data_IF_342584332641
#
_entry.id   IF_342584332641
#
_cell.length_a   1.000
_cell.length_b   1.000
_cell.length_c   1.000
_cell.angle_alpha   90.00
_cell.angle_beta   90.00
_cell.angle_gamma   90.00
#
_symmetry.space_group_name_H-M   'P 1'
#
loop_
_entity.id
_entity.type
_entity.pdbx_description
1 polymer ?
#
# COMPACT_ATOMS: atom_id res chain seq x y z
N UNK A 1 11.81 36.16 -0.42
CA UNK A 1 10.46 35.37 -1.13
C UNK A 1 11.41 34.56 -2.09
N UNK A 2 12.13 33.78 -1.64
CA UNK A 2 12.82 32.76 -2.43
C UNK A 2 12.01 31.60 -2.43
N UNK A 3 11.62 31.10 -4.03
CA UNK A 3 10.77 30.12 -3.98
C UNK A 3 11.62 28.73 -3.81
N UNK A 4 11.88 28.16 -2.96
CA UNK A 4 12.54 26.62 -3.26
C UNK A 4 11.56 25.54 -4.31
N UNK A 5 10.83 25.62 -5.22
CA UNK A 5 10.01 24.13 -5.82
C UNK A 5 10.83 23.26 -5.58
N UNK A 6 10.30 22.30 -4.35
CA UNK A 6 10.65 20.58 -4.67
C UNK A 6 10.08 20.28 -5.31
N UNK A 7 10.38 20.06 -6.73
CA UNK A 7 9.77 19.02 -7.75
C UNK A 7 10.52 17.62 -7.30
N UNK A 8 9.81 17.01 -6.53
CA UNK A 8 10.20 15.63 -6.62
C UNK A 8 9.38 15.06 -7.77
N UNK A 9 9.56 15.42 -9.11
CA UNK A 9 9.01 14.56 -9.97
C UNK A 9 9.34 13.28 -9.93
N UNK A 10 7.97 12.80 -10.50
CA UNK A 10 7.50 11.60 -11.38
C UNK A 10 8.97 10.28 -11.54
N UNK A 11 10.06 10.36 -10.90
CA UNK A 11 11.61 9.08 -11.35
C UNK A 11 11.10 8.57 -11.87
N UNK A 12 10.55 8.77 -13.82
CA UNK A 12 11.32 7.30 -14.45
C UNK A 12 12.30 7.63 -13.94
N UNK A 13 13.02 6.07 -14.28
CA UNK A 13 14.04 5.87 -14.08
C UNK A 13 14.67 5.98 -15.95
N UNK A 14 15.38 6.97 -15.51
CA UNK A 14 16.23 7.57 -16.55
C UNK A 14 17.13 6.26 -17.27
N UNK A 15 16.58 5.63 -18.34
CA UNK A 15 17.38 4.56 -19.70
C UNK A 15 18.32 3.55 -18.63
N UNK A 16 18.07 3.37 -17.30
CA UNK A 16 18.72 2.10 -17.45
C UNK A 16 18.42 1.12 -17.46
N UNK A 17 19.76 0.53 -17.57
CA UNK A 17 19.14 -0.94 -17.82
C UNK A 17 18.60 -1.86 -16.42
N UNK A 18 17.67 -2.60 -16.74
CA UNK A 18 16.87 -3.53 -15.84
C UNK A 18 17.95 -4.20 -14.77
N UNK A 19 18.03 -4.50 -13.48
CA UNK A 19 19.00 -5.21 -12.88
C UNK A 19 19.47 -6.53 -13.36
N UNK A 20 20.34 -7.01 -13.27
CA UNK A 20 20.38 -8.39 -13.08
C UNK A 20 19.58 -9.56 -12.96
N UNK A 21 18.85 -9.12 -11.51
CA UNK A 21 18.26 -10.38 -11.11
C UNK A 21 16.89 -10.43 -11.30
N UNK A 22 16.58 -8.84 -12.17
CA UNK A 22 15.28 -8.90 -12.70
C UNK A 22 14.98 -9.55 -14.54
N UNK A 23 16.29 -9.67 -15.21
CA UNK A 23 16.11 -10.20 -16.11
C UNK A 23 16.50 -11.83 -16.10
N UNK A 24 17.16 -12.14 -15.17
CA UNK A 24 17.26 -13.52 -14.48
C UNK A 24 15.81 -13.48 -13.68
N UNK A 25 15.21 -13.39 -13.52
CA UNK A 25 13.58 -13.58 -12.86
C UNK A 25 12.63 -13.78 -13.94
N UNK A 26 12.52 -12.86 -14.99
CA UNK A 26 11.50 -12.35 -15.95
C UNK A 26 11.90 -12.35 -17.37
N UNK A 27 13.05 -12.42 -17.60
CA UNK A 27 13.90 -12.72 -18.58
C UNK A 27 13.65 -11.21 -19.32
N UNK A 28 13.92 -10.99 -20.91
CA UNK A 28 13.99 -9.71 -21.31
C UNK A 28 12.70 -9.19 -21.50
N UNK A 29 12.39 -8.00 -21.42
CA UNK A 29 11.75 -6.73 -21.72
C UNK A 29 11.39 -7.51 -23.43
N UNK A 30 9.85 -7.05 -24.13
CA UNK A 30 9.58 -7.03 -25.16
C UNK A 30 10.18 -5.25 -25.59
N UNK A 31 10.37 -5.36 -26.46
CA UNK A 31 10.20 -3.78 -27.58
C UNK A 31 9.43 -2.88 -27.12
N UNK A 32 9.69 -1.38 -26.53
CA UNK A 32 8.61 -0.43 -26.28
C UNK A 32 8.09 0.32 -27.36
N UNK A 33 7.38 0.26 -28.04
CA UNK A 33 7.00 1.46 -29.19
C UNK A 33 7.19 3.03 -28.58
N UNK A 34 7.70 4.42 -29.30
CA UNK A 34 7.62 5.35 -28.27
C UNK A 34 6.58 6.27 -29.55
N UNK A 35 5.80 7.54 -28.65
CA UNK A 35 4.53 8.15 -29.31
C UNK A 35 3.18 7.72 -29.04
N UNK A 36 2.26 8.53 -29.82
CA UNK A 36 0.87 8.38 -30.00
C UNK A 36 0.41 7.16 -30.35
N UNK A 37 -0.61 6.72 -29.69
CA UNK A 37 -1.25 5.32 -30.42
C UNK A 37 -2.34 6.05 -31.43
N UNK A 38 -2.51 5.25 -32.59
CA UNK A 38 -2.69 5.11 -34.18
C UNK A 38 -4.38 5.26 -33.64
N UNK A 39 -4.99 6.58 -34.66
CA UNK A 39 -6.76 6.64 -34.58
C UNK A 39 -7.40 5.41 -34.10
N UNK A 40 -7.41 4.72 -35.12
CA UNK A 40 -7.56 3.17 -35.43
C UNK A 40 -7.61 1.99 -33.77
N UNK A 41 -6.18 2.07 -33.76
CA UNK A 41 -6.19 1.75 -32.46
C UNK A 41 -6.54 2.44 -30.76
N UNK A 42 -6.64 3.47 -30.75
CA UNK A 42 -7.53 4.08 -29.56
C UNK A 42 -9.15 4.08 -30.00
N UNK A 43 -9.31 3.68 -31.42
CA UNK A 43 -10.53 3.26 -31.24
C UNK A 43 -11.00 2.02 -31.11
N UNK A 44 -9.96 0.91 -31.15
CA UNK A 44 -9.90 -0.30 -30.83
C UNK A 44 -9.78 -0.80 -29.34
N UNK A 45 -9.04 0.30 -28.48
CA UNK A 45 -9.03 0.48 -26.93
C UNK A 45 -10.39 0.59 -26.06
N UNK A 46 -10.94 1.75 -27.36
CA UNK A 46 -12.67 2.02 -26.55
C UNK A 46 -13.47 1.19 -26.77
N UNK A 47 -13.17 0.18 -27.80
CA UNK A 47 -13.82 -0.61 -28.31
C UNK A 47 -14.27 -1.87 -27.83
N UNK A 48 -13.17 -2.63 -27.14
CA UNK A 48 -12.53 -3.50 -26.43
C UNK A 48 -12.55 -3.47 -24.71
N UNK A 49 -11.94 -2.42 -24.21
CA UNK A 49 -12.33 -2.36 -22.74
C UNK A 49 -13.07 -1.18 -22.46
N UNK A 50 -13.25 -0.20 -23.25
CA UNK A 50 -14.37 0.76 -22.51
C UNK A 50 -15.59 0.82 -22.67
N UNK A 51 -16.20 0.28 -24.29
CA UNK A 51 -17.64 0.64 -24.03
C UNK A 51 -17.93 -1.26 -23.74
N UNK A 52 -16.82 -2.42 -23.71
CA UNK A 52 -17.02 -3.64 -23.45
C UNK A 52 -17.41 -3.52 -21.86
N UNK A 53 -16.98 -2.86 -21.39
CA UNK A 53 -17.28 -2.77 -19.52
C UNK A 53 -18.67 -2.19 -19.11
N UNK A 54 -18.94 -1.10 -19.67
CA UNK A 54 -19.66 0.17 -19.97
C UNK A 54 -21.18 -0.52 -20.55
N UNK A 55 -21.03 -1.46 -21.67
CA UNK A 55 -22.26 -1.93 -22.05
C UNK A 55 -22.49 -3.25 -21.18
N UNK A 56 -21.51 -3.74 -20.87
CA UNK A 56 -21.78 -5.37 -20.07
C UNK A 56 -21.70 -6.55 -21.15
N UNK A 57 -20.67 -6.05 -22.22
CA UNK A 57 -20.88 -6.97 -23.58
C UNK A 57 -19.43 -7.47 -24.13
N UNK A 58 -19.57 -8.92 -24.67
CA UNK A 58 -18.02 -8.92 -25.52
C UNK A 58 -18.92 -10.03 -26.32
N UNK A 59 -18.78 -9.33 -27.45
CA UNK A 59 -18.64 -10.09 -28.78
C UNK A 59 -17.86 -9.54 -30.25
N UNK A 60 -18.46 -9.59 -31.23
CA UNK A 60 -17.43 -10.22 -32.46
C UNK A 60 -16.77 -8.84 -33.04
N UNK A 61 -16.99 -7.71 -32.28
CA UNK A 61 -16.43 -6.53 -32.34
C UNK A 61 -15.33 -6.29 -31.47
N UNK A 62 -15.62 -6.73 -29.78
CA UNK A 62 -14.42 -6.77 -29.08
C UNK A 62 -13.84 -7.44 -29.24
N UNK A 63 -14.21 -8.92 -30.52
CA UNK A 63 -12.98 -9.80 -30.39
C UNK A 63 -12.01 -9.24 -31.08
N UNK A 64 -12.53 -8.10 -32.61
CA UNK A 64 -11.83 -8.21 -33.80
C UNK A 64 -10.98 -6.50 -33.12
N UNK A 65 -11.57 -5.99 -32.30
CA UNK A 65 -10.67 -4.86 -31.66
C UNK A 65 -9.30 -5.47 -30.94
N UNK A 66 -9.69 -6.53 -29.95
CA UNK A 66 -8.15 -7.48 -29.29
C UNK A 66 -7.32 -8.12 -30.29
N UNK A 67 -7.83 -8.05 -31.96
CA UNK A 67 -6.94 -8.97 -32.69
C UNK A 67 -6.17 -7.77 -33.06
N UNK A 68 -6.59 -6.44 -33.12
CA UNK A 68 -6.20 -5.34 -34.07
C UNK A 68 -5.22 -5.01 -32.75
N UNK A 69 -5.41 -5.11 -31.52
CA UNK A 69 -4.61 -4.37 -30.37
C UNK A 69 -3.34 -5.36 -30.53
N UNK A 70 -3.79 -6.74 -30.48
CA UNK A 70 -2.61 -7.62 -30.42
C UNK A 70 -1.85 -7.47 -31.77
N UNK A 71 -1.91 -7.00 -32.45
CA UNK A 71 -1.31 -7.26 -34.38
C UNK A 71 -0.59 -5.88 -34.02
N UNK A 72 -0.89 -4.98 -32.99
CA UNK A 72 -0.04 -3.86 -33.09
C UNK A 72 1.37 -4.13 -32.42
N UNK A 73 1.95 -4.96 -31.63
CA UNK A 73 2.85 -5.23 -30.94
C UNK A 73 3.19 -4.29 -30.13
N UNK A 74 2.37 -3.65 -29.27
CA UNK A 74 2.78 -2.62 -28.53
C UNK A 74 2.46 -3.40 -26.67
N UNK A 75 3.25 -3.39 -26.30
CA UNK A 75 2.82 -3.98 -25.01
C UNK A 75 2.64 -2.87 -23.54
N UNK A 76 2.56 -1.79 -24.14
CA UNK A 76 1.97 -1.06 -23.45
C UNK A 76 0.82 -0.86 -23.06
N UNK A 77 -0.65 -1.60 -23.60
CA UNK A 77 -1.91 -2.00 -24.06
C UNK A 77 -1.63 -2.82 -22.97
N UNK A 78 -1.11 -3.45 -22.61
CA UNK A 78 -1.43 -5.09 -21.73
C UNK A 78 -1.13 -4.46 -20.50
N UNK A 79 -1.31 -3.05 -19.90
CA UNK A 79 -1.84 -2.10 -18.87
C UNK A 79 -3.48 -2.09 -18.89
N UNK A 80 -4.01 -2.14 -20.02
CA UNK A 80 -5.12 -1.81 -20.26
C UNK A 80 -5.90 -3.30 -19.82
N UNK A 81 -5.23 -4.23 -20.40
CA UNK A 81 -5.72 -6.22 -20.55
C UNK A 81 -5.31 -6.30 -19.21
N UNK A 82 -4.54 -5.93 -18.37
CA UNK A 82 -4.54 -6.37 -17.12
C UNK A 82 -5.67 -5.74 -15.88
N UNK A 83 -5.82 -4.64 -16.06
CA UNK A 83 -6.80 -4.24 -15.96
C UNK A 83 -8.10 -4.98 -15.43
N UNK A 84 -8.46 -5.14 -16.79
CA UNK A 84 -9.85 -5.82 -17.36
C UNK A 84 -9.83 -6.84 -16.69
N UNK A 85 -8.75 -7.83 -16.63
CA UNK A 85 -8.53 -9.28 -16.55
C UNK A 85 -8.92 -9.19 -14.99
N UNK A 86 -8.56 -7.90 -13.78
CA UNK A 86 -8.78 -8.19 -12.44
C UNK A 86 -10.49 -8.27 -12.52
N UNK A 87 -11.30 -8.06 -13.21
CA UNK A 87 -12.55 -7.68 -12.93
C UNK A 87 -13.50 -9.00 -13.51
N UNK A 88 -12.72 -9.67 -14.82
CA UNK A 88 -13.44 -10.54 -15.38
C UNK A 88 -13.35 -12.03 -14.54
N UNK A 89 -14.62 -12.52 -14.45
CA UNK A 89 -14.72 -14.01 -14.10
C UNK A 89 -15.32 -15.14 -14.80
N UNK A 90 -15.00 -14.30 -16.17
CA UNK A 90 -15.56 -15.61 -17.50
C UNK A 90 -14.48 -15.95 -18.22
N UNK A 91 -14.36 -17.62 -18.13
CA UNK A 91 -13.33 -18.32 -18.66
C UNK A 91 -13.31 -18.17 -20.09
N UNK A 92 -13.85 -17.63 -20.82
CA UNK A 92 -13.18 -17.69 -22.37
C UNK A 92 -12.69 -16.39 -22.44
N UNK A 93 -13.33 -15.52 -21.79
CA UNK A 93 -12.59 -13.95 -21.91
C UNK A 93 -11.40 -13.98 -21.37
N UNK A 94 -11.40 -14.34 -20.15
CA UNK A 94 -9.64 -14.57 -19.27
C UNK A 94 -8.78 -15.14 -20.13
N UNK A 95 -9.16 -15.94 -20.75
CA UNK A 95 -8.37 -16.86 -21.59
C UNK A 95 -7.85 -15.92 -22.90
N UNK A 96 -8.71 -15.07 -23.46
CA UNK A 96 -8.51 -14.30 -24.51
C UNK A 96 -8.06 -13.23 -24.28
N UNK A 97 -7.86 -12.69 -22.89
CA UNK A 97 -7.07 -11.27 -22.72
C UNK A 97 -5.38 -12.13 -21.57
N UNK A 98 -5.56 -12.29 -21.07
CA UNK A 98 -4.40 -13.81 -21.43
C UNK A 98 -3.75 -14.23 -22.69
N UNK A 99 -3.89 -14.68 -23.65
CA UNK A 99 -3.54 -15.18 -24.73
C UNK A 99 -2.96 -13.97 -25.42
N UNK A 100 -3.94 -12.67 -25.34
CA UNK A 100 -3.76 -11.40 -26.02
C UNK A 100 -2.00 -11.02 -25.06
N UNK A 101 -2.33 -10.48 -23.89
CA UNK A 101 -0.93 -10.63 -22.89
C UNK A 101 -0.02 -11.03 -23.45
N UNK A 102 0.16 -12.03 -23.42
CA UNK A 102 1.02 -13.29 -23.73
C UNK A 102 1.74 -13.07 -25.02
N UNK A 103 0.91 -12.64 -26.25
CA UNK A 103 1.81 -12.20 -27.07
C UNK A 103 2.17 -11.04 -27.27
N UNK A 104 1.94 -10.10 -27.28
CA UNK A 104 2.15 -8.48 -26.34
C UNK A 104 3.33 -8.72 -26.36
N UNK A 105 3.22 -9.08 -25.06
CA UNK A 105 4.94 -9.60 -24.10
C UNK A 105 5.85 -10.49 -24.94
N UNK A 106 5.63 -11.44 -25.65
CA UNK A 106 6.41 -12.05 -25.95
C UNK A 106 6.74 -12.93 -25.36
N UNK A 107 6.39 -13.68 -24.41
CA UNK A 107 5.96 -14.70 -23.85
C UNK A 107 4.93 -15.90 -23.18
N UNK A 108 5.21 -17.05 -23.34
CA UNK A 108 4.86 -18.15 -22.72
C UNK A 108 3.97 -18.15 -21.47
N UNK A 109 3.02 -17.12 -20.89
CA UNK A 109 2.62 -17.48 -19.77
C UNK A 109 1.87 -18.20 -19.34
N UNK A 110 1.87 -18.54 -17.77
CA UNK A 110 1.04 -19.90 -17.56
C UNK A 110 -0.40 -19.41 -17.18
N UNK A 111 -1.57 -20.10 -17.31
CA UNK A 111 -3.07 -19.73 -17.53
C UNK A 111 -3.53 -19.91 -15.80
N UNK A 112 -2.62 -20.29 -15.03
CA UNK A 112 -2.68 -20.46 -13.84
C UNK A 112 -2.49 -19.35 -12.97
N UNK A 113 -3.15 -18.21 -12.44
CA UNK A 113 -2.92 -16.73 -11.75
C UNK A 113 -2.32 -15.61 -13.09
N UNK A 114 -3.26 -15.75 -13.86
CA UNK A 114 -2.86 -15.00 -15.52
C UNK A 114 -2.51 -13.86 -14.97
N UNK A 115 -3.32 -13.21 -14.56
CA UNK A 115 -3.50 -11.58 -13.96
C UNK A 115 -2.52 -11.47 -13.07
N UNK A 116 -1.59 -12.14 -12.30
CA UNK A 116 -0.54 -11.86 -11.36
C UNK A 116 0.16 -11.71 -11.86
N UNK A 117 0.59 -12.94 -12.71
CA UNK A 117 1.76 -13.14 -13.75
C UNK A 117 2.06 -11.96 -14.62
N UNK A 118 0.87 -11.80 -15.44
CA UNK A 118 1.02 -10.80 -16.38
C UNK A 118 1.47 -9.33 -16.04
N UNK A 119 1.24 -9.09 -14.73
CA UNK A 119 1.31 -7.83 -14.01
C UNK A 119 2.41 -7.90 -12.88
N UNK A 120 2.96 -8.66 -12.58
CA UNK A 120 3.95 -9.05 -12.15
C UNK A 120 5.38 -8.60 -13.33
N UNK A 121 5.31 -8.90 -14.06
CA UNK A 121 6.14 -8.85 -15.62
C UNK A 121 5.88 -7.28 -16.10
N UNK A 122 4.66 -6.54 -15.93
CA UNK A 122 4.48 -5.41 -16.68
C UNK A 122 5.40 -4.42 -14.94
N UNK A 123 5.17 -4.50 -13.92
CA UNK A 123 5.74 -4.12 -13.34
C UNK A 123 7.61 -4.23 -13.03
N UNK A 124 7.67 -4.98 -13.03
CA UNK A 124 9.03 -5.38 -12.68
C UNK A 124 10.20 -5.17 -14.30
N UNK A 125 9.70 -4.65 -15.31
CA UNK A 125 10.20 -4.58 -16.72
C UNK A 125 9.96 -3.05 -16.72
N UNK A 126 9.06 -2.16 -15.95
CA UNK A 126 8.53 -0.90 -15.88
C UNK A 126 7.99 -0.47 -17.48
N UNK A 127 6.94 -1.40 -17.72
CA UNK A 127 6.69 -1.03 -19.16
C UNK A 127 5.66 0.43 -19.04
N UNK A 128 5.88 1.18 -20.02
CA UNK A 128 5.37 2.85 -19.95
C UNK A 128 3.97 1.88 -20.21
N UNK A 129 3.27 3.12 -19.40
CA UNK A 129 1.73 3.64 -19.42
C UNK A 129 1.72 3.77 -21.25
N UNK A 130 0.12 3.26 -21.36
CA UNK A 130 -0.10 3.93 -22.91
C UNK A 130 -0.48 5.33 -23.05
N UNK A 131 -0.25 6.12 -23.99
CA UNK A 131 -0.84 7.29 -23.78
C UNK A 131 -2.40 7.49 -23.70
N UNK A 132 -2.77 8.13 -22.82
CA UNK A 132 -4.18 8.01 -22.28
C UNK A 132 -4.82 7.26 -21.20
N UNK A 133 -3.96 6.59 -20.49
CA UNK A 133 -3.91 5.65 -19.90
C UNK A 133 -5.02 5.65 -18.92
N UNK A 134 -4.95 6.65 -17.86
CA UNK A 134 -5.88 6.97 -17.22
C UNK A 134 -6.98 7.17 -17.25
N UNK A 135 -7.75 8.00 -18.14
CA UNK A 135 -9.22 7.87 -18.53
C UNK A 135 -9.82 6.39 -19.20
N UNK A 136 -8.61 5.77 -19.57
CA UNK A 136 -9.41 3.96 -20.15
C UNK A 136 -9.47 3.26 -18.57
N UNK A 137 -8.57 3.52 -17.51
CA UNK A 137 -8.44 2.84 -16.58
C UNK A 137 -9.60 3.50 -15.52
N UNK A 138 -9.95 4.38 -15.72
CA UNK A 138 -10.74 5.29 -14.29
C UNK A 138 -12.37 4.79 -15.23
N UNK A 139 -12.28 4.69 -16.64
CA UNK A 139 -13.93 4.09 -17.38
C UNK A 139 -13.73 2.45 -16.83
N UNK A 140 -12.45 2.01 -16.64
CA UNK A 140 -12.86 0.10 -16.14
C UNK A 140 -13.29 0.71 -14.69
N UNK A 141 -12.48 0.72 -13.90
CA UNK A 141 -12.72 0.70 -12.79
C UNK A 141 -14.28 1.38 -11.86
N UNK A 142 -14.45 2.45 -12.29
CA UNK A 142 -15.95 3.44 -12.26
C UNK A 142 -16.62 2.69 -12.28
N UNK A 143 -16.93 1.87 -13.65
CA UNK A 143 -18.05 1.24 -14.21
C UNK A 143 -18.02 0.02 -13.19
N UNK A 144 -17.14 -0.08 -12.92
CA UNK A 144 -17.58 -1.47 -11.86
C UNK A 144 -17.92 -1.05 -10.33
N UNK A 145 -17.08 -0.34 -9.88
CA UNK A 145 -17.00 0.08 -8.41
C UNK A 145 -17.50 1.88 -8.63
N UNK A 146 -18.45 2.48 -8.82
CA UNK A 146 -18.56 3.90 -9.31
C UNK A 146 -18.42 4.91 -7.61
N UNK A 147 -18.05 3.92 -6.32
CA UNK A 147 -17.53 4.88 -5.74
C UNK A 147 -16.05 5.93 -5.89
N UNK A 148 -15.02 4.97 -6.78
CA UNK A 148 -13.80 5.45 -7.04
C UNK A 148 -14.03 6.37 -8.02
N UNK A 149 -15.04 7.11 -8.48
CA UNK A 149 -14.88 8.19 -9.53
C UNK A 149 -14.15 9.19 -9.09
N UNK A 150 -14.44 9.79 -7.64
CA UNK A 150 -13.97 11.14 -7.29
C UNK A 150 -12.31 10.84 -6.12
N UNK A 151 -11.68 9.27 -6.66
CA UNK A 151 -10.57 9.44 -6.46
C UNK A 151 -9.49 8.95 -7.36
N UNK A 152 -9.59 9.05 -8.63
CA UNK A 152 -9.57 8.66 -9.54
C UNK A 152 -9.03 9.56 -10.69
N UNK A 153 -8.16 10.59 -10.31
CA UNK A 153 -7.93 11.84 -10.56
C UNK A 153 -6.53 11.89 -10.81
N UNK A 154 -5.84 13.11 -12.03
CA UNK A 154 -4.41 13.30 -12.41
C UNK A 154 -3.72 13.61 -11.00
N UNK A 155 -2.36 13.21 -10.13
CA UNK A 155 -1.66 13.75 -9.32
C UNK A 155 -0.43 12.78 -9.32
N UNK A 156 0.77 13.35 -8.30
CA UNK A 156 1.50 11.94 -8.35
C UNK A 156 1.42 10.85 -7.41
N UNK A 157 0.74 10.28 -8.80
CA UNK A 157 0.41 8.39 -8.14
C UNK A 157 0.77 8.00 -9.55
N UNK A 158 1.97 6.80 -9.49
CA UNK A 158 1.54 5.61 -10.56
C UNK A 158 0.42 4.73 -10.92
N UNK A 159 -0.71 5.33 -11.73
CA UNK A 159 -1.84 4.47 -12.16
C UNK A 159 -1.41 3.35 -12.33
N UNK A 160 -0.55 3.02 -13.09
CA UNK A 160 -0.03 1.36 -13.40
C UNK A 160 -0.08 0.76 -12.36
N UNK A 161 0.48 0.87 -11.61
CA UNK A 161 0.77 0.11 -10.22
C UNK A 161 -0.88 -0.37 -9.23
N UNK A 162 -1.36 0.60 -9.67
CA UNK A 162 -3.30 0.63 -8.87
C UNK A 162 -3.83 -0.69 -9.19
N UNK A 163 -4.09 -1.27 -8.74
CA UNK A 163 -4.98 -2.40 -8.85
C UNK A 163 -6.08 -2.54 -7.54
N UNK A 164 -7.43 -3.12 -7.93
CA UNK A 164 -8.35 -3.72 -6.68
C UNK A 164 -7.92 -4.76 -6.35
N UNK A 165 -8.02 -4.63 -4.57
CA UNK A 165 -7.64 -5.18 -3.66
C UNK A 165 -8.87 -6.47 -3.35
N UNK A 166 -10.06 -6.35 -4.29
CA UNK A 166 -11.14 -7.85 -3.73
C UNK A 166 -12.08 -7.09 -2.94
N UNK A 167 -12.28 -6.16 -1.81
CA UNK A 167 -12.89 -5.54 -1.18
C UNK A 167 -13.24 -3.50 -1.25
N UNK A 168 -14.73 -3.59 -1.70
CA UNK A 168 -15.04 -2.37 -2.01
C UNK A 168 -14.68 -1.13 -0.87
N UNK A 169 -14.48 0.12 -1.55
CA UNK A 169 -14.52 1.31 -1.12
C UNK A 169 -15.18 1.38 0.23
N UNK A 170 -14.46 1.88 1.74
CA UNK A 170 -15.13 2.45 2.39
C UNK A 170 -15.87 3.71 2.35
N UNK A 171 -16.58 4.19 2.08
CA UNK A 171 -17.13 5.76 1.80
C UNK A 171 -18.45 6.37 3.01
N UNK A 172 -17.95 5.42 4.06
CA UNK A 172 -18.87 5.77 5.20
C UNK A 172 -18.47 6.93 5.73
N UNK A 173 -18.98 7.57 6.29
CA UNK A 173 -19.15 9.20 7.08
C UNK A 173 -18.41 8.66 8.56
N UNK A 174 -17.93 9.79 9.05
CA UNK A 174 -17.14 9.70 10.35
C UNK A 174 -18.28 8.96 10.87
N UNK A 175 -17.40 8.57 12.40
CA UNK A 175 -18.56 7.63 13.88
C UNK A 175 -19.53 6.42 12.78
N UNK A 176 -19.18 5.75 11.78
CA UNK A 176 -20.05 4.82 11.67
C UNK A 176 -19.75 3.79 11.48
N UNK A 177 -18.40 3.32 12.94
CA UNK A 177 -18.15 2.27 13.07
C UNK A 177 -18.45 0.86 12.92
N UNK A 178 -19.65 0.44 13.20
CA UNK A 178 -20.78 -0.11 13.37
C UNK A 178 -22.26 -0.45 12.07
N UNK A 179 -21.75 0.55 11.38
CA UNK A 179 -22.22 0.40 10.13
C UNK A 179 -21.80 -0.59 8.61
N UNK A 180 -22.62 -2.08 8.73
CA UNK A 180 -22.21 -2.95 7.85
C UNK A 180 -22.05 -2.48 6.42
N UNK A 181 -20.96 -2.82 5.32
CA UNK A 181 -20.58 -2.44 4.37
C UNK A 181 -19.88 -3.69 3.77
N UNK A 182 -19.45 -3.44 2.21
CA UNK A 182 -19.09 -4.71 1.23
C UNK A 182 -17.60 -4.33 1.43
N UNK A 183 -16.83 -3.36 2.34
CA UNK A 183 -15.92 -2.63 2.37
C UNK A 183 -15.12 -3.61 3.93
N UNK A 184 -13.43 -3.09 4.17
CA UNK A 184 -12.88 -3.23 5.53
C UNK A 184 -13.44 -2.30 6.11
N UNK A 185 -14.33 -2.57 7.54
CA UNK A 185 -14.61 -0.97 8.23
C UNK A 185 -13.83 -0.69 8.81
N UNK A 186 -13.35 0.70 8.90
CA UNK A 186 -12.55 1.22 9.53
C UNK A 186 -13.33 1.49 10.94
N UNK A 187 -12.59 1.83 11.86
CA UNK A 187 -13.53 2.00 13.33
C UNK A 187 -12.76 3.68 13.45
N UNK A 188 -14.06 4.24 14.16
CA UNK A 188 -13.35 5.84 14.23
C UNK A 188 -13.78 5.84 15.79
N UNK A 189 -13.03 6.88 16.26
CA UNK A 189 -12.74 7.10 18.13
C UNK A 189 -13.15 5.64 18.50
N UNK A 190 -12.76 4.72 18.11
CA UNK A 190 -13.25 3.18 18.96
C UNK A 190 -12.97 3.18 20.36
N UNK A 191 -14.69 2.11 20.88
CA UNK A 191 -14.57 1.91 22.53
C UNK A 191 -13.34 1.42 22.84
N UNK A 192 -12.43 1.71 23.86
CA UNK A 192 -11.41 0.95 25.13
C UNK A 192 -11.32 0.64 26.22
N UNK A 193 -10.92 -0.74 26.66
CA UNK A 193 -10.81 -1.16 28.16
C UNK A 193 -9.85 -0.87 28.42
N UNK A 194 -9.51 -0.64 29.73
CA UNK A 194 -8.61 -0.35 30.63
C UNK A 194 -7.77 -2.20 30.00
N UNK A 195 -6.16 -2.21 30.86
CA UNK A 195 -5.58 -3.22 30.23
C UNK A 195 -5.55 -4.69 31.49
N UNK A 196 -6.69 -4.11 32.23
CA UNK A 196 -7.01 -5.03 33.77
C UNK A 196 -8.42 -5.91 33.00
N UNK A 197 -9.14 -4.91 32.06
CA UNK A 197 -10.44 -5.73 31.61
C UNK A 197 -9.96 -6.15 30.63
N UNK A 198 -9.38 -5.95 29.74
CA UNK A 198 -8.64 -7.09 28.65
C UNK A 198 -8.36 -8.20 28.82
N UNK A 199 -8.89 -9.09 29.46
CA UNK A 199 -8.93 -10.90 30.23
C UNK A 199 -8.80 -11.80 29.10
N UNK A 200 -9.34 -11.20 27.89
CA UNK A 200 -9.72 -11.88 26.43
C UNK A 200 -8.43 -11.82 25.98
N UNK A 201 -7.63 -11.20 26.14
CA UNK A 201 -6.02 -10.97 25.50
C UNK A 201 -4.93 -11.27 26.01
N UNK A 202 -4.42 -12.08 25.55
CA UNK A 202 -3.30 -13.35 25.84
C UNK A 202 -2.04 -12.35 26.41
N UNK A 203 -0.76 -13.35 26.95
CA UNK A 203 -0.04 -11.72 26.82
C UNK A 203 1.00 -12.54 26.18
N UNK A 204 0.96 -13.37 24.93
CA UNK A 204 1.16 -13.21 23.63
C UNK A 204 0.87 -12.80 22.64
N UNK A 205 -0.36 -12.36 22.55
CA UNK A 205 -1.24 -12.03 21.38
C UNK A 205 -0.52 -10.50 20.54
N UNK A 206 0.43 -10.43 20.09
CA UNK A 206 0.85 -9.22 19.07
C UNK A 206 -0.37 -8.18 19.34
N UNK A 207 -0.02 -6.61 20.09
CA UNK A 207 0.18 -5.44 19.91
C UNK A 207 0.79 -4.49 19.22
N UNK A 208 -0.14 -3.53 18.43
CA UNK A 208 0.84 -1.71 18.06
C UNK A 208 0.52 -1.05 19.45
N UNK A 209 1.15 -0.65 20.08
CA UNK A 209 1.48 0.38 20.93
C UNK A 209 1.92 1.61 20.53
N UNK A 210 1.24 2.27 20.84
CA UNK A 210 1.03 4.25 20.78
C UNK A 210 1.22 4.64 21.89
N UNK A 211 2.30 5.61 22.32
CA UNK A 211 1.97 6.30 23.53
C UNK A 211 2.09 8.21 22.91
N UNK A 212 1.31 9.06 22.96
CA UNK A 212 1.06 10.33 23.04
C UNK A 212 1.07 10.89 24.50
N UNK A 213 1.65 12.17 24.92
CA UNK A 213 1.07 12.62 25.83
C UNK A 213 1.32 12.16 27.16
N UNK A 214 2.08 11.24 27.60
CA UNK A 214 1.85 10.31 28.51
C UNK A 214 0.52 9.49 28.50
N UNK A 215 -0.60 9.42 27.73
CA UNK A 215 -1.32 8.16 27.45
C UNK A 215 -0.98 7.00 26.66
N UNK A 216 -1.54 6.44 27.05
CA UNK A 216 -0.90 4.33 26.06
C UNK A 216 -1.96 3.83 25.71
N UNK A 217 -2.36 3.44 24.52
CA UNK A 217 -3.26 2.79 23.83
C UNK A 217 -2.39 1.19 23.20
N UNK A 218 -2.91 -0.02 23.65
CA UNK A 218 -2.65 -0.96 22.44
C UNK A 218 -3.56 -1.27 21.33
N UNK A 219 -3.24 -1.48 20.13
CA UNK A 219 -4.02 -1.87 19.22
C UNK A 219 -3.70 -2.81 19.06
N UNK A 220 -4.53 -4.16 19.12
CA UNK A 220 -4.50 -5.59 19.09
C UNK A 220 -4.76 -6.40 17.52
N UNK A 221 -3.22 -6.61 17.14
CA UNK A 221 -3.38 -7.36 15.44
C UNK A 221 -4.70 -7.87 15.11
N UNK A 222 -5.48 -8.65 16.01
CA UNK A 222 -6.23 -9.37 15.40
C UNK A 222 -7.98 -8.62 15.59
N UNK A 223 -7.48 -7.27 16.00
CA UNK A 223 -8.82 -6.15 15.56
C UNK A 223 -8.31 -5.49 14.55
N UNK A 224 -6.72 -5.11 13.64
CA UNK A 224 -6.17 -4.29 13.02
C UNK A 224 -6.57 -5.09 11.93
N UNK A 225 -6.53 -6.27 12.21
CA UNK A 225 -6.48 -7.79 10.45
C UNK A 225 -7.84 -7.41 9.96
N UNK A 226 -8.92 -6.82 10.74
CA UNK A 226 -10.31 -6.69 10.11
C UNK A 226 -10.77 -5.25 10.08
N UNK A 227 -10.07 -4.79 10.38
CA UNK A 227 -10.27 -2.72 10.67
C UNK A 227 -9.82 -2.08 9.82
N UNK A 228 -8.35 -2.77 9.72
CA UNK A 228 -7.13 -2.44 8.68
C UNK A 228 -6.62 -0.46 8.70
N UNK A 229 -7.92 0.23 9.16
CA UNK A 229 -7.73 1.53 9.45
C UNK A 229 -8.65 2.14 10.93
N UNK A 230 -7.92 3.05 12.09
CA UNK A 230 -8.39 2.96 13.10
C UNK A 230 -8.25 4.64 13.18
N UNK A 231 -9.39 5.22 13.18
CA UNK A 231 -9.29 7.48 13.72
C UNK A 231 -9.36 7.34 14.99
N UNK A 232 -8.40 7.93 16.03
CA UNK A 232 -8.34 7.45 16.98
C UNK A 232 -8.17 9.22 18.08
N UNK A 233 -8.44 9.55 18.87
CA UNK A 233 -7.83 10.37 19.50
C UNK A 233 -7.12 9.74 21.15
N UNK A 234 -5.90 10.19 20.65
CA UNK A 234 -4.98 10.01 22.18
C UNK A 234 -3.88 10.92 22.69
N UNK A 235 -4.28 11.08 23.44
CA UNK A 235 -3.03 11.96 24.48
C UNK A 235 -3.71 13.35 24.15
N UNK A 236 -5.29 13.77 23.57
CA UNK A 236 -5.21 14.93 22.78
C UNK A 236 -4.85 15.51 21.52
N UNK A 237 -4.14 14.46 20.99
CA UNK A 237 -3.98 14.37 19.52
C UNK A 237 -5.55 13.65 18.77
N UNK A 238 -4.94 13.57 17.74
CA UNK A 238 -6.08 13.16 16.35
C UNK A 238 -4.98 12.07 15.60
N UNK A 239 -5.19 10.64 15.57
CA UNK A 239 -4.56 9.98 14.80
C UNK A 239 -5.43 8.98 13.36
N UNK A 240 -4.47 8.83 12.37
CA UNK A 240 -5.35 7.86 11.59
C UNK A 240 -4.38 6.83 11.60
N UNK A 241 -4.88 5.60 11.66
CA UNK A 241 -3.52 4.17 11.91
C UNK A 241 -4.25 3.21 10.93
N UNK A 242 -3.15 3.52 10.34
CA UNK A 242 -3.25 2.15 8.43
C UNK A 242 -2.84 1.01 9.20
N UNK A 243 -3.97 -0.10 9.01
CA UNK A 243 -2.65 -1.57 9.51
C UNK A 243 -3.10 -2.31 8.03
N UNK A 244 -1.44 -2.22 7.18
CA UNK A 244 -1.50 -3.24 6.01
C UNK A 244 -1.40 -4.61 6.51
N UNK A 245 -2.14 -5.70 6.39
CA UNK A 245 -2.10 -6.87 6.48
C UNK A 245 -0.56 -7.69 5.58
N UNK A 246 -0.89 -6.99 4.57
CA UNK A 246 -0.05 -7.72 3.04
C UNK A 246 1.23 -6.95 3.41
N UNK A 247 1.50 -5.77 3.76
CA UNK A 247 3.32 -5.69 4.16
C UNK A 247 3.22 -5.40 5.84
N UNK A 248 2.84 -6.68 6.62
CA UNK A 248 2.88 -6.31 7.59
C UNK A 248 3.53 -5.31 8.46
N UNK A 249 3.15 -4.14 7.84
CA UNK A 249 3.28 -2.48 8.29
C UNK A 249 1.79 -1.88 9.22
N UNK A 250 1.90 -1.58 10.71
CA UNK A 250 1.01 -0.53 11.17
C UNK A 250 2.01 0.79 11.00
N UNK A 251 1.25 1.93 10.70
CA UNK A 251 1.44 2.85 10.62
C UNK A 251 0.56 3.87 11.69
N UNK A 252 1.00 5.16 12.10
CA UNK A 252 -0.04 6.45 12.73
C UNK A 252 0.50 7.53 12.68
N UNK A 253 -0.53 8.43 11.91
CA UNK A 253 0.20 9.69 11.25
C UNK A 253 -1.25 10.89 12.22
N UNK A 254 -0.42 12.07 12.56
CA UNK A 254 -1.11 13.19 13.44
C UNK A 254 -1.67 13.44 11.95
N UNK A 255 -3.60 13.59 12.65
CA UNK A 255 -4.47 14.20 11.18
C UNK A 255 -5.14 15.76 12.32
N UNK A 256 -4.25 16.11 13.34
CA UNK A 256 -5.12 17.43 13.92
C UNK A 256 -4.39 18.52 13.69
N UNK A 257 -3.29 18.47 12.95
CA UNK A 257 -2.82 19.71 12.68
C UNK A 257 -2.64 19.76 11.04
N UNK A 258 -3.54 20.36 10.59
CA UNK A 258 -3.60 20.71 9.28
C UNK A 258 -3.06 21.99 8.84
N UNK A 259 -2.99 22.16 7.70
CA UNK A 259 -2.83 23.98 7.17
C UNK A 259 -4.42 24.75 6.84
N UNK A 260 -3.68 26.02 7.44
CA UNK A 260 -5.39 26.78 7.51
C UNK A 260 -6.37 26.48 5.92
N UNK A 261 -7.13 26.80 6.40
CA UNK A 261 -8.77 26.21 5.62
C UNK A 261 -8.48 24.90 4.95
N UNK A 262 -8.01 23.54 5.78
CA UNK A 262 -8.02 22.25 5.68
C UNK A 262 -8.49 21.40 6.73
N UNK A 263 -10.28 21.41 6.62
CA UNK A 263 -10.27 20.34 7.92
C UNK A 263 -9.73 18.67 7.74
N UNK A 264 -10.05 18.44 8.82
CA UNK A 264 -9.20 17.32 9.51
C UNK A 264 -9.62 15.97 8.58
N UNK A 265 -8.56 15.72 7.97
CA UNK A 265 -8.78 14.12 7.22
C UNK A 265 -9.54 13.36 7.99
N UNK A 266 -10.62 12.27 7.36
CA UNK A 266 -10.80 11.47 8.01
C UNK A 266 -10.39 9.85 7.17
N UNK A 267 -9.77 9.21 7.78
CA UNK A 267 -8.79 8.20 6.52
C UNK A 267 -9.73 7.05 6.71
N UNK A 268 -9.65 6.49 5.08
CA UNK A 268 -10.57 5.28 4.98
C UNK A 268 -9.64 4.77 4.49
N UNK A 269 -10.16 2.86 3.92
CA UNK A 269 -10.11 2.30 3.17
C UNK A 269 -10.06 2.59 1.48
N UNK A 270 -9.80 2.68 0.55
CA UNK A 270 -10.09 2.80 -0.89
C UNK A 270 -10.68 1.14 -1.47
N UNK A 271 -10.14 0.11 -0.72
CA UNK A 271 -10.17 -1.24 -1.79
C UNK A 271 -8.65 -1.01 -2.83
N UNK A 272 -7.98 -0.04 -2.69
CA UNK A 272 -7.05 -0.21 -4.00
C UNK A 272 -5.77 -0.77 -3.67
N UNK A 273 -5.21 -1.04 -4.22
CA UNK A 273 -3.48 -1.44 -3.98
C UNK A 273 -2.58 -0.96 -4.70
N UNK A 274 -0.94 -0.80 -4.02
CA UNK A 274 0.01 0.10 -5.32
C UNK A 274 1.03 -1.33 -4.48
N UNK A 275 1.41 -2.26 -5.50
CA UNK A 275 2.36 -3.07 -5.16
C UNK A 275 2.14 -3.91 -4.20
N UNK A 276 0.51 -4.32 -3.72
CA UNK A 276 0.16 -5.68 -2.55
C UNK A 276 0.26 -4.58 -1.07
N UNK A 277 0.52 -3.24 -1.49
CA UNK A 277 0.89 -1.95 -0.47
C UNK A 277 -1.10 -1.20 -0.32
N UNK A 278 -1.59 -1.43 0.65
CA UNK A 278 -2.96 -0.27 1.28
C UNK A 278 -2.76 0.74 0.25
N UNK A 279 -3.83 1.25 -0.84
CA UNK A 279 -3.99 2.45 -0.52
C UNK A 279 -5.18 3.38 0.05
N UNK A 280 -4.94 4.46 1.22
CA UNK A 280 -5.87 4.80 1.97
C UNK A 280 -6.03 6.69 1.06
N UNK A 281 -7.29 7.07 1.51
CA UNK A 281 -7.56 7.84 1.55
C UNK A 281 -8.44 8.96 2.03
N UNK A 282 -8.72 10.36 2.01
CA UNK A 282 -10.01 11.21 3.29
C UNK A 282 -10.96 11.22 2.57
N UNK A 283 -12.14 10.94 2.99
CA UNK A 283 -13.96 10.81 2.68
C UNK A 283 -14.26 12.35 2.30
N UNK A 284 -13.26 13.37 3.76
CA UNK A 284 -13.93 14.48 3.14
C UNK A 284 -13.47 15.10 2.07
N UNK A 285 -11.97 15.17 1.47
CA UNK A 285 -11.52 15.58 0.60
C UNK A 285 -11.70 14.43 -1.17
N UNK A 286 -11.67 13.48 -0.49
CA UNK A 286 -11.17 12.13 -1.30
C UNK A 286 -9.91 12.48 -2.21
N UNK A 287 -8.76 13.16 -1.50
CA UNK A 287 -7.84 12.84 -1.53
C UNK A 287 -7.46 11.72 -1.25
N UNK A 288 -6.06 10.86 -2.27
CA UNK A 288 -5.58 10.00 -2.20
C UNK A 288 -4.16 10.17 -1.03
N UNK A 289 -3.82 8.86 -0.60
CA UNK A 289 -2.56 9.08 0.66
C UNK A 289 -1.61 7.97 0.26
N UNK A 290 -0.58 7.95 -0.05
CA UNK A 290 0.41 6.74 0.07
C UNK A 290 0.33 6.77 1.78
N UNK A 291 -0.03 5.28 1.70
CA UNK A 291 0.19 4.59 3.16
C UNK A 291 0.95 4.99 3.60
N UNK A 292 2.27 4.22 2.98
CA UNK A 292 3.87 4.42 4.02
C UNK A 292 4.37 5.52 4.11
N UNK A 293 4.23 6.56 3.32
CA UNK A 293 4.44 7.76 3.25
C UNK A 293 3.87 8.87 3.90
N UNK A 294 2.99 8.74 4.14
CA UNK A 294 1.40 9.82 4.87
C UNK A 294 1.61 10.91 3.77
N UNK A 295 1.64 11.01 2.31
CA UNK A 295 1.85 12.02 1.43
C UNK A 295 0.63 11.86 0.46
N UNK A 296 0.10 12.92 0.81
CA UNK A 296 -1.20 13.14 -0.60
C UNK A 296 -1.10 13.21 -1.74
N UNK A 297 -1.47 12.13 -2.47
CA UNK A 297 -0.70 11.92 -3.93
C UNK A 297 -2.27 12.13 -5.23
N UNK A 298 -3.48 12.85 -4.55
CA UNK A 298 -4.07 12.94 -5.64
C UNK A 298 -4.94 13.72 -4.66
N UNK A 299 -5.89 14.93 -5.44
CA UNK A 299 -6.96 15.72 -5.11
C UNK A 299 -6.64 17.25 -4.51
N UNK A 300 -7.01 17.89 -3.38
CA UNK A 300 -7.05 18.63 -3.15
C UNK A 300 -6.00 18.90 -2.22
N UNK A 301 -5.63 17.52 -1.40
CA UNK A 301 -4.60 18.08 -0.12
C UNK A 301 -3.49 17.93 -0.89
N UNK A 302 -3.16 17.05 -1.87
CA UNK A 302 -2.01 16.63 -3.03
C UNK A 302 -1.82 17.90 -3.84
N UNK A 303 -2.51 19.04 -4.09
CA UNK A 303 -1.96 20.05 -4.40
C UNK A 303 -1.62 21.08 -3.50
N UNK A 304 -2.17 21.07 -2.44
CA UNK A 304 -1.18 21.47 -1.02
C UNK A 304 -0.41 21.25 -0.35
N UNK A 305 0.35 19.73 -1.32
CA UNK A 305 1.69 19.08 -0.77
C UNK A 305 1.62 18.41 0.77
N UNK A 306 0.42 18.18 1.16
CA UNK A 306 0.14 17.83 2.52
C UNK A 306 1.02 16.26 2.55
N UNK A 307 1.69 16.07 3.18
CA UNK A 307 2.18 15.14 3.99
C UNK A 307 1.70 15.44 5.59
N UNK A 308 1.38 13.78 6.05
CA UNK A 308 1.04 13.79 7.32
C UNK A 308 2.43 13.42 8.36
N UNK A 309 2.52 14.08 9.41
CA UNK A 309 3.78 13.99 10.20
C UNK A 309 3.30 11.96 11.26
N UNK A 310 4.45 11.76 11.31
CA UNK A 310 4.51 10.35 11.43
C UNK A 310 4.32 9.96 13.07
N UNK A 311 3.62 9.37 13.94
CA UNK A 311 4.37 8.87 15.53
C UNK A 311 4.69 7.29 15.19
N UNK A 312 5.08 7.13 16.18
CA UNK A 312 5.57 6.18 16.31
C UNK A 312 4.87 4.83 16.52
N UNK A 313 5.30 3.76 15.84
CA UNK A 313 4.52 2.39 16.37
C UNK A 313 5.38 1.52 16.95
N UNK A 314 4.69 0.94 18.66
CA UNK A 314 5.69 -0.46 18.69
C UNK A 314 5.05 -1.69 18.43
N UNK A 315 6.01 -2.26 18.12
CA UNK A 315 4.89 -3.35 17.61
C UNK A 315 5.67 -4.40 18.57
N UNK A 316 5.29 -5.24 19.85
CA UNK A 316 5.43 -6.36 20.92
C UNK A 316 3.82 -7.28 21.07
N UNK A 317 4.69 -7.64 21.68
CA UNK A 317 3.22 -8.82 22.59
C UNK A 317 2.69 -7.89 23.52
N UNK A 318 1.59 -8.20 24.30
CA UNK A 318 0.63 -7.62 25.00
C UNK A 318 1.18 -7.70 26.54
N UNK A 319 1.52 -8.97 26.56
CA UNK A 319 2.06 -8.74 28.25
C UNK A 319 3.65 -7.94 28.11
N UNK A 320 4.02 -7.69 27.96
CA UNK A 320 5.37 -6.99 27.54
C UNK A 320 4.62 -5.71 27.14
N UNK A 321 3.99 -5.07 26.57
CA UNK A 321 3.66 -3.80 26.23
C UNK A 321 2.72 -3.79 27.81
N UNK A 322 1.94 -4.34 28.50
CA UNK A 322 1.15 -4.33 29.33
C UNK A 322 2.25 -4.02 30.99
N UNK A 323 3.34 -4.81 30.66
CA UNK A 323 4.22 -4.61 32.03
C UNK A 323 4.77 -3.51 31.99
N UNK A 324 4.85 -2.38 30.90
CA UNK A 324 5.55 -1.29 30.56
C UNK A 324 5.00 -0.07 30.66
N UNK A 325 3.71 -0.71 30.46
CA UNK A 325 2.81 0.69 30.87
C UNK A 325 0.99 -0.01 31.23
N UNK A 326 1.29 -0.39 32.58
CA UNK A 326 0.05 -0.76 33.23
C UNK A 326 -1.20 0.18 33.20
N UNK A 327 -0.87 1.57 33.04
CA UNK A 327 -1.95 2.46 32.99
C UNK A 327 -3.17 2.60 31.04
N UNK A 328 -2.00 1.37 30.43
CA UNK A 328 -2.36 1.43 29.06
C UNK A 328 -3.98 1.33 28.63
N UNK A 329 -4.40 1.84 27.76
CA UNK A 329 -6.16 1.24 27.69
C UNK A 329 -6.04 0.49 25.88
N UNK A 330 -6.84 -0.37 25.90
CA UNK A 330 -6.68 -1.12 24.88
C UNK A 330 -8.25 -1.16 24.43
N UNK A 331 -8.38 -1.43 22.82
CA UNK A 331 -9.26 -1.85 22.13
C UNK A 331 -10.10 -2.30 22.61
N UNK A 332 -11.53 -2.60 22.76
CA UNK A 332 -12.43 -3.69 23.21
C UNK A 332 -12.37 -4.83 21.75
N UNK A 333 -13.07 -6.27 22.55
CA UNK A 333 -12.65 -7.21 21.81
C UNK A 333 -13.88 -7.38 20.72
N UNK A 334 -14.98 -6.47 20.49
CA UNK A 334 -16.19 -6.34 19.70
C UNK A 334 -15.70 -6.15 18.35
N UNK A 335 -14.30 -5.40 18.86
CA UNK A 335 -13.60 -4.32 17.28
C UNK A 335 -13.36 -5.42 16.52
N UNK A 336 -13.37 -7.04 17.11
CA UNK A 336 -12.61 -7.83 16.16
C UNK A 336 -13.38 -8.65 15.33
N UNK A 337 -14.71 -8.11 15.52
CA UNK A 337 -16.21 -8.41 14.48
C UNK A 337 -16.55 -10.44 14.46
N UNK A 338 -16.45 -10.77 15.72
CA UNK A 338 -16.54 -12.48 16.03
C UNK A 338 -15.40 -12.81 15.27
N UNK A 339 -13.97 -12.25 14.71
CA UNK A 339 -12.85 -13.14 14.16
C UNK A 339 -12.11 -12.86 14.46
N UNK A 340 -11.07 -14.46 14.91
CA UNK A 340 -10.03 -14.26 15.15
C UNK A 340 -8.97 -14.99 13.97
N UNK A 341 -8.61 -14.20 13.25
CA UNK A 341 -8.01 -14.40 12.45
C UNK A 341 -6.52 -13.92 12.89
N UNK A 342 -5.28 -14.49 12.18
CA UNK A 342 -4.30 -14.64 11.49
C UNK A 342 -3.51 -14.63 9.89
N UNK A 343 -3.99 -13.58 9.63
CA UNK A 343 -3.90 -13.33 7.93
C UNK A 343 -2.58 -13.09 7.80
N UNK A 344 -1.54 -12.52 8.48
CA UNK A 344 -0.05 -12.37 8.62
C UNK A 344 0.56 -13.43 8.56
N UNK A 345 0.28 -14.45 9.29
CA UNK A 345 0.98 -15.96 9.47
C UNK A 345 0.56 -16.98 8.72
N UNK A 346 -0.91 -16.66 8.25
CA UNK A 346 -2.01 -17.81 7.20
C UNK A 346 -1.81 -17.39 5.86
N UNK A 347 -2.81 -16.54 5.62
CA UNK A 347 -3.50 -15.94 4.17
C UNK A 347 -2.46 -15.83 3.35
N UNK A 348 -1.77 -14.81 3.87
CA UNK A 348 -0.12 -14.21 3.81
C UNK A 348 1.49 -14.66 3.92
N UNK A 349 0.72 -16.10 4.49
CA UNK A 349 2.49 -16.73 5.18
C UNK A 349 3.47 -16.89 3.62
N UNK A 350 3.04 -17.25 2.48
CA UNK A 350 3.63 -17.19 1.03
C UNK A 350 4.46 -16.41 0.57
N UNK A 351 4.42 -14.92 0.82
CA UNK A 351 4.57 -13.87 0.18
C UNK A 351 3.37 -13.24 -0.70
N UNK A 352 3.55 -12.01 -1.88
CA UNK A 352 2.23 -10.83 -2.08
C UNK A 352 1.44 -12.28 -2.47
N UNK A 353 0.12 -11.93 -1.90
CA UNK A 353 -1.13 -12.60 -2.37
C UNK A 353 -1.32 -11.16 -4.54
N UNK A 354 -0.64 -10.44 -3.89
CA UNK A 354 -0.89 -9.16 -5.01
C UNK A 354 0.12 -8.61 -6.06
N UNK A 355 0.30 -8.44 -7.13
CA UNK A 355 1.48 -8.37 -7.95
C UNK A 355 2.32 -7.01 -7.26
N UNK A 356 3.11 -7.64 -7.11
CA UNK A 356 4.82 -6.50 -6.73
C UNK A 356 5.39 -6.08 -7.61
N UNK A 357 5.69 -7.14 -8.74
CA UNK A 357 6.45 -6.99 -9.61
C UNK A 357 7.91 -7.82 -9.22
N UNK A 358 9.32 -7.05 -9.33
CA UNK A 358 10.39 -7.31 -8.57
C UNK A 358 10.53 -7.24 -7.40
N UNK A 359 11.36 -7.76 -6.14
CA UNK A 359 11.95 -6.98 -5.50
C UNK A 359 13.50 -7.55 -5.40
N UNK A 360 13.55 -6.60 -4.19
CA UNK A 360 15.28 -6.34 -3.98
C UNK A 360 15.86 -7.39 -3.29
N UNK A 361 16.87 -8.12 -4.30
CA UNK A 361 16.79 -10.23 -3.34
C UNK A 361 18.24 -10.05 -2.26
N UNK A 362 18.44 -8.77 -1.98
CA UNK A 362 19.45 -8.39 -0.46
C UNK A 362 18.54 -9.70 0.83
N UNK A 363 17.16 -9.49 0.93
CA UNK A 363 16.88 -10.13 1.84
C UNK A 363 15.45 -10.65 1.50
N UNK A 364 14.72 -11.87 2.43
CA UNK A 364 13.99 -12.39 1.68
C UNK A 364 12.58 -11.57 2.12
N UNK A 365 11.51 -12.06 0.85
CA UNK A 365 10.34 -11.11 0.71
C UNK A 365 9.84 -10.58 1.91
N UNK A 366 9.71 -11.48 2.74
CA UNK A 366 8.43 -10.84 4.66
C UNK A 366 9.61 -11.70 5.34
N UNK A 367 10.83 -10.59 5.50
CA UNK A 367 11.76 -10.18 5.85
C UNK A 367 11.24 -9.07 7.36
N UNK A 368 10.85 -9.41 8.28
CA UNK A 368 10.50 -8.27 9.00
C UNK A 368 11.75 -7.32 9.28
N UNK A 369 11.69 -5.97 9.00
CA UNK A 369 12.55 -4.62 9.12
C UNK A 369 12.04 -3.73 9.91
N UNK A 370 12.82 -3.02 10.42
CA UNK A 370 12.35 -1.23 11.21
C UNK A 370 12.87 -0.35 9.92
N UNK A 371 12.30 0.41 9.46
CA UNK A 371 12.59 1.16 8.43
C UNK A 371 12.73 2.72 8.79
N UNK A 372 13.57 3.60 8.45
CA UNK A 372 13.57 5.02 8.96
C UNK A 372 14.41 5.68 7.32
N UNK A 373 14.26 6.94 7.48
CA UNK A 373 14.74 7.69 6.49
C UNK A 373 15.98 8.95 7.05
N UNK A 374 16.89 8.33 7.32
CA UNK A 374 18.02 9.25 8.12
C UNK A 374 18.01 10.91 7.56
N UNK A 375 17.96 11.95 8.47
CA UNK A 375 18.41 13.34 8.23
C UNK A 375 19.06 13.82 6.56
N UNK A 376 19.79 12.64 5.94
CA UNK A 376 19.93 12.95 4.95
C UNK A 376 19.07 12.80 3.60
N UNK A 377 18.23 12.10 3.72
CA UNK A 377 17.30 11.56 2.91
C UNK A 377 17.35 10.18 2.75
N UNK A 378 18.73 9.53 3.51
CA UNK A 378 18.84 8.26 3.16
C UNK A 378 18.01 7.13 3.53
N UNK A 379 17.04 6.22 2.90
CA UNK A 379 16.39 5.26 3.93
C UNK A 379 17.48 4.13 4.45
N UNK A 380 17.23 3.69 5.06
CA UNK A 380 17.86 2.75 5.95
C UNK A 380 17.00 1.25 6.52
N UNK A 381 17.26 0.52 6.37
CA UNK A 381 15.85 -0.80 7.05
C UNK A 381 17.69 -1.77 8.22
N UNK A 382 16.82 -2.13 9.42
CA UNK A 382 17.29 -2.92 9.87
C UNK A 382 16.38 -4.04 10.14
N UNK A 383 17.20 -5.36 9.69
CA UNK A 383 16.89 -6.79 10.18
C UNK A 383 15.79 -6.69 11.72
N UNK A 384 14.53 -6.80 11.38
CA UNK A 384 14.13 -6.51 13.35
C UNK A 384 15.03 -7.48 14.35
N UNK A 385 15.05 -8.68 13.90
CA UNK A 385 15.53 -10.46 14.38
C UNK A 385 16.97 -9.83 15.17
N UNK A 386 17.94 -9.48 14.18
CA UNK A 386 18.93 -9.10 14.23
C UNK A 386 18.98 -7.90 15.44
N UNK A 387 18.43 -6.77 14.60
CA UNK A 387 18.67 -5.68 15.78
C UNK A 387 18.19 -6.01 17.08
N UNK A 388 16.81 -7.12 17.48
CA UNK A 388 16.60 -6.81 18.59
C UNK A 388 17.44 -8.16 19.90
N UNK A 389 18.14 -9.01 19.21
CA UNK A 389 19.32 -9.66 19.78
C UNK A 389 20.28 -8.45 20.08
N UNK A 390 21.04 -8.22 18.89
CA UNK A 390 22.06 -6.73 19.62
C UNK A 390 21.92 -5.57 20.89
N UNK A 391 20.59 -5.11 20.36
CA UNK A 391 19.58 -4.46 21.45
C UNK A 391 19.80 -5.37 23.16
N UNK A 392 19.26 -6.63 22.89
CA UNK A 392 19.16 -7.12 24.30
C UNK A 392 20.75 -7.35 25.05
N UNK A 393 21.65 -7.64 23.88
CA UNK A 393 22.98 -7.57 24.72
C UNK A 393 23.19 -6.61 25.11
N UNK A 394 23.01 -5.27 24.66
CA UNK A 394 23.75 -3.98 25.45
C UNK A 394 24.46 -3.19 24.25
N UNK A 395 23.93 -3.63 22.58
CA UNK A 395 24.86 -3.42 21.61
C UNK A 395 24.47 -2.11 21.26
N UNK A 396 24.93 -1.24 20.59
CA UNK A 396 24.33 0.25 20.17
C UNK A 396 24.37 0.06 18.66
N UNK A 397 23.24 0.33 18.31
CA UNK A 397 22.75 0.55 16.51
C UNK A 397 22.66 1.41 16.40
N UNK A 398 23.22 2.04 15.53
CA UNK A 398 23.08 3.42 14.92
C UNK A 398 23.52 3.75 13.08
N UNK A 399 23.09 4.54 12.64
CA UNK A 399 23.22 5.07 11.24
C UNK A 399 23.07 6.35 10.79
N UNK A 400 24.12 7.21 10.75
CA UNK A 400 23.82 8.43 10.83
C UNK A 400 23.24 9.27 12.30
N UNK A 401 22.57 10.01 11.73
CA UNK A 401 21.49 10.92 13.08
C UNK A 401 20.51 10.00 13.70
N UNK A 402 20.17 8.44 13.04
CA UNK A 402 19.50 7.42 13.92
C UNK A 402 20.00 6.63 14.89
N UNK A 403 19.38 6.34 16.15
CA UNK A 403 19.70 5.19 17.12
C UNK A 403 18.40 4.33 17.18
N UNK A 404 18.94 2.65 17.36
CA UNK A 404 17.71 2.15 17.89
C UNK A 404 17.92 1.91 18.90
N UNK A 405 16.55 1.68 19.63
CA UNK A 405 16.12 1.59 21.26
C UNK A 405 15.25 0.33 21.19
N UNK A 406 15.67 0.15 22.78
CA UNK A 406 14.27 -0.99 23.03
C UNK A 406 13.24 0.14 23.63
N UNK A 407 11.77 -0.66 23.09
CA UNK A 407 10.50 -0.16 23.45
C UNK A 407 9.89 -0.42 24.36
N UNK A 408 9.06 -0.97 25.39
CA UNK A 408 8.20 -1.82 25.60
C UNK A 408 8.51 -3.18 25.12
N UNK A 409 9.78 -4.26 25.02
CA UNK A 409 9.73 -5.25 24.05
C UNK A 409 9.79 -4.88 22.65
N UNK A 410 9.28 -3.88 21.93
CA UNK A 410 9.85 -3.63 20.85
C UNK A 410 10.81 -2.88 20.12
N UNK A 411 10.83 -1.70 19.32
CA UNK A 411 12.06 -1.34 18.82
C UNK A 411 11.61 0.24 18.31
N UNK A 412 12.26 1.25 18.48
CA UNK A 412 12.00 2.27 17.79
C UNK A 412 13.27 3.02 17.04
N UNK A 413 12.89 3.96 16.63
CA UNK A 413 14.30 5.00 16.19
C UNK A 413 14.11 6.34 16.72
N UNK A 414 15.36 6.45 17.36
CA UNK A 414 15.39 7.99 18.12
C UNK A 414 17.04 8.76 17.72
N UNK A 415 17.01 9.92 17.52
CA UNK A 415 17.83 10.95 17.48
C UNK A 415 18.73 10.83 18.48
N UNK A 416 19.93 11.85 18.54
CA UNK A 416 20.73 12.17 19.48
C UNK A 416 20.54 12.65 20.73
N UNK A 417 18.94 13.48 20.89
CA UNK A 417 18.88 14.30 21.84
C UNK A 417 17.32 12.84 22.36
N UNK A 418 17.30 12.32 21.89
CA UNK A 418 16.30 11.38 22.06
C UNK A 418 14.52 11.15 21.78
N UNK A 419 14.65 12.38 21.07
CA UNK A 419 13.39 12.73 19.57
C UNK A 419 13.07 11.47 19.13
N UNK A 420 12.08 11.43 19.00
CA UNK A 420 11.24 9.88 18.20
C UNK A 420 11.64 10.31 16.57
N UNK A 421 12.20 9.87 15.84
CA UNK A 421 12.35 10.01 14.27
C UNK A 421 10.86 9.16 13.81
N UNK A 422 10.08 8.57 14.28
CA UNK A 422 8.65 7.54 13.61
C UNK A 422 9.18 6.92 12.45
N UNK A 423 9.84 5.60 13.10
CA UNK A 423 10.17 4.25 12.73
C UNK A 423 8.75 3.49 12.32
N UNK A 424 8.66 2.79 11.75
CA UNK A 424 7.93 1.33 12.04
C UNK A 424 8.48 0.42 11.04
N UNK A 425 7.33 -0.90 11.28
CA UNK A 425 7.99 -2.40 11.20
C UNK A 425 6.56 -2.64 9.69
N UNK A 426 7.84 -3.13 8.82
CA UNK A 426 7.23 -3.37 7.64
C UNK A 426 8.05 -5.07 6.98
N UNK A 427 7.64 -5.79 6.20
CA UNK A 427 8.18 -6.39 5.28
C UNK A 427 9.20 -5.94 4.30
N UNK A 428 10.19 -7.00 4.57
CA UNK A 428 11.03 -5.99 3.16
C UNK A 428 11.06 -5.91 1.99
N UNK A 429 9.96 -6.41 1.17
CA UNK A 429 9.15 -5.99 -0.21
C UNK A 429 8.67 -4.76 -0.12
N UNK A 430 7.68 -4.50 1.03
CA UNK A 430 6.93 -3.44 0.94
C UNK A 430 7.74 -1.96 1.47
N UNK A 431 8.91 -2.33 2.27
CA UNK A 431 10.02 -1.17 2.26
C UNK A 431 10.43 -0.72 0.77
N UNK A 432 11.11 -1.86 0.63
CA UNK A 432 12.34 -1.69 -0.74
C UNK A 432 11.83 -0.71 -1.90
N UNK A 433 10.30 -1.05 -1.96
CA UNK A 433 9.62 -0.69 -2.91
C UNK A 433 9.11 0.74 -3.30
N UNK A 434 8.94 1.27 -1.65
CA UNK A 434 8.86 2.62 -1.32
C UNK A 434 10.59 3.98 -1.59
N UNK A 435 11.38 2.63 -0.78
CA UNK A 435 12.54 3.68 -0.37
C UNK A 435 13.53 2.54 -1.41
N UNK A 436 13.58 2.98 -2.41
CA UNK A 436 14.91 2.41 -3.58
C UNK A 436 16.27 2.86 -2.79
N UNK A 437 17.14 2.30 -3.07
CA UNK A 437 18.38 2.27 -2.73
C UNK A 437 18.88 2.08 -1.28
N UNK A 438 17.73 1.73 -0.33
CA UNK A 438 17.58 1.42 1.27
C UNK A 438 18.95 0.90 1.66
N UNK A 439 20.10 1.46 2.45
CA UNK A 439 20.86 0.79 2.93
C UNK A 439 20.41 -0.02 4.00
N UNK A 440 20.74 -1.57 4.20
CA UNK A 440 21.10 -2.56 5.60
C UNK A 440 21.69 -2.45 6.48
N UNK A 441 21.00 -2.68 7.79
CA UNK A 441 21.92 -3.37 9.00
C UNK A 441 20.95 -4.35 8.97
N UNK A 442 22.06 -5.68 9.71
CA UNK A 442 23.72 -5.51 9.12
C UNK A 442 23.70 -5.72 7.87
N UNK A 443 24.85 -5.62 7.72
CA UNK A 443 25.21 -5.30 6.30
C UNK A 443 25.58 -6.56 5.47
#
# INVERSE_FOLDING_TARGET
MVCLTWSLGAHARDGGSLPDYVIAQFGEPPPVPVGPLSDELKAAVQTAFIDSVTQATWGAQQVDALALIVASEDPRLVWIISDLMRFVTGPPLMQALGDAASQLLGKDLPDQNHWGIVTNHLIAWDIPAPPDYLPAKRAIFTSLVPGWDEIFVEGDIDWRLVSWGGVLIDDRAYDQTDEICNCIPAADNPEVSSADEATWLKDEDVVFGIGINGEYRAYPRRIMEVREMVNDTLGGRDLGIPYCTLCGAAQAYFTDRMPDGIERPVLRTSGLLIRSNKVMYDVVTHSVFDTFLGKAVTGPLAEKGLQLEQATVVTTDWGTWKRAHPQTTVLVEALALGRDFDFRNGRDADGPIFPVGDVDPRLPVHEDIIGVVAASGTPVAFQRSAALVALTNGSEIAFENIRLELDAGGIRAVDADGTDLGSHQAFWFAWSQFHPGTALWPQ
#
